data_IF_803656159797
#
_entry.id   IF_803656159797
#
_cell.length_a   1.000
_cell.length_b   1.000
_cell.length_c   1.000
_cell.angle_alpha   90.00
_cell.angle_beta   90.00
_cell.angle_gamma   90.00
#
_symmetry.space_group_name_H-M   'P 1'
#
loop_
_entity.id
_entity.type
_entity.pdbx_description
1 polymer ?
#
# COMPACT_ATOMS: atom_id res chain seq x y z
N UNK A 1 -33.74 -3.00 24.91
CA UNK A 1 -32.54 -3.20 24.44
C UNK A 1 -31.85 -1.93 24.36
N UNK A 2 -30.74 -2.29 25.12
CA UNK A 2 -29.52 -0.88 25.77
C UNK A 2 -28.96 -0.72 23.96
N UNK A 3 -29.60 1.06 24.24
CA UNK A 3 -28.67 1.79 22.77
C UNK A 3 -27.48 1.68 22.43
N UNK A 4 -27.40 1.09 21.54
CA UNK A 4 -25.87 1.44 21.11
C UNK A 4 -25.03 2.16 21.17
N UNK A 5 -23.91 2.69 22.16
CA UNK A 5 -22.47 3.63 22.24
C UNK A 5 -22.74 4.43 20.84
N UNK A 6 -22.75 5.71 20.63
CA UNK A 6 -22.44 6.14 19.32
C UNK A 6 -20.88 6.30 19.27
N UNK A 7 -20.41 5.72 20.04
CA UNK A 7 -18.72 6.08 19.72
C UNK A 7 -18.35 4.90 19.18
N UNK A 8 -17.18 4.64 18.42
CA UNK A 8 -16.57 3.78 17.84
C UNK A 8 -14.70 4.38 18.08
N UNK A 9 -14.20 3.07 18.52
CA UNK A 9 -12.08 3.08 18.15
C UNK A 9 -11.72 2.22 17.42
N UNK A 10 -11.08 2.46 16.30
CA UNK A 10 -10.80 2.12 15.50
C UNK A 10 -9.46 2.22 15.63
N UNK A 11 -8.19 1.10 15.45
CA UNK A 11 -6.47 1.35 16.11
C UNK A 11 -5.81 0.20 15.28
N UNK A 12 -4.91 0.76 14.88
CA UNK A 12 -3.82 0.31 14.11
C UNK A 12 -3.31 0.20 12.78
N UNK A 13 -2.16 -0.48 12.39
CA UNK A 13 -1.50 -0.03 10.86
C UNK A 13 -2.53 -0.99 9.98
N UNK A 14 -3.69 -1.70 10.03
CA UNK A 14 -4.12 -2.72 9.11
C UNK A 14 -5.06 -1.54 8.34
N UNK A 15 -4.76 -0.83 7.48
CA UNK A 15 -6.02 0.33 6.70
C UNK A 15 -7.10 -0.21 6.01
N UNK A 16 -6.96 -1.32 5.25
CA UNK A 16 -7.80 -1.67 4.43
C UNK A 16 -8.65 -2.53 5.15
N UNK A 17 -8.90 -2.76 6.14
CA UNK A 17 -10.15 -3.46 6.83
C UNK A 17 -10.30 -2.85 7.77
N UNK A 18 -9.35 -1.64 8.33
CA UNK A 18 -10.11 -0.33 9.38
C UNK A 18 -11.42 0.65 8.33
N UNK A 19 -11.06 0.55 7.37
CA UNK A 19 -11.30 1.85 6.51
C UNK A 19 -12.91 0.51 6.03
N UNK A 20 -12.85 -0.61 5.99
CA UNK A 20 -14.09 -1.29 5.61
C UNK A 20 -14.93 -1.71 6.82
N UNK A 21 -14.70 -1.59 8.10
CA UNK A 21 -15.16 -1.27 9.21
C UNK A 21 -15.90 0.39 9.55
N UNK A 22 -14.98 1.34 9.13
CA UNK A 22 -15.60 2.76 9.36
C UNK A 22 -17.08 2.67 8.05
N UNK A 23 -16.33 2.16 6.98
CA UNK A 23 -17.85 2.28 5.88
C UNK A 23 -18.86 1.38 6.06
N UNK A 24 -18.83 0.59 7.48
CA UNK A 24 -19.72 -0.18 7.44
C UNK A 24 -20.81 0.18 8.43
N UNK A 25 -20.20 0.78 9.53
CA UNK A 25 -20.64 2.20 10.38
C UNK A 25 -21.24 2.84 9.68
N UNK A 26 -21.32 3.79 9.02
CA UNK A 26 -21.90 4.79 8.02
C UNK A 26 -22.84 4.04 7.36
N UNK A 27 -22.68 3.07 6.73
CA UNK A 27 -23.75 2.40 5.93
C UNK A 27 -24.72 1.78 6.44
N UNK A 28 -24.53 1.62 8.04
CA UNK A 28 -25.56 0.94 8.95
C UNK A 28 -26.15 2.42 9.13
N UNK A 29 -25.19 3.44 9.59
CA UNK A 29 -26.55 4.62 9.57
C UNK A 29 -27.10 5.22 8.58
N UNK A 30 -26.78 5.26 7.48
CA UNK A 30 -27.17 5.27 6.33
C UNK A 30 -28.80 4.61 5.94
N UNK A 31 -28.63 3.01 5.74
CA UNK A 31 -29.59 2.61 6.10
C UNK A 31 -30.55 2.43 7.59
N UNK A 32 -30.49 3.24 8.42
CA UNK A 32 -31.26 3.36 9.29
C UNK A 32 -31.87 4.71 9.46
N UNK A 33 -31.51 5.68 8.95
CA UNK A 33 -32.22 6.94 9.27
C UNK A 33 -31.85 7.85 7.70
N UNK A 34 -31.65 7.30 6.54
CA UNK A 34 -31.51 7.29 4.94
C UNK A 34 -30.14 8.33 4.88
N UNK A 35 -30.49 9.85 4.68
CA UNK A 35 -29.57 10.96 4.43
C UNK A 35 -28.29 10.97 5.59
N UNK A 36 -27.00 10.68 5.40
CA UNK A 36 -26.19 11.01 6.71
C UNK A 36 -24.79 12.09 6.13
N UNK A 37 -24.95 13.22 7.29
CA UNK A 37 -23.56 13.73 6.89
C UNK A 37 -22.85 13.35 7.23
N UNK A 38 -21.45 13.72 6.50
CA UNK A 38 -20.33 12.88 6.71
C UNK A 38 -19.32 13.45 6.56
N UNK A 39 -18.22 13.69 8.15
CA UNK A 39 -17.25 14.55 8.00
C UNK A 39 -16.55 13.76 8.43
N UNK A 40 -14.97 13.72 7.58
CA UNK A 40 -13.77 13.20 8.13
C UNK A 40 -13.00 14.26 8.20
N UNK A 41 -12.37 14.30 9.69
CA UNK A 41 -11.71 15.76 10.16
C UNK A 41 -10.50 14.77 10.76
N UNK A 42 -9.35 15.22 10.94
CA UNK A 42 -7.57 15.09 11.47
C UNK A 42 -7.66 15.66 12.70
N UNK A 43 -7.45 15.26 14.02
CA UNK A 43 -7.24 15.63 15.58
C UNK A 43 -5.70 16.67 14.98
N UNK A 44 -4.66 16.50 14.33
CA UNK A 44 -3.82 17.76 14.19
C UNK A 44 -4.44 19.38 14.01
N UNK A 45 -6.04 19.11 13.01
CA UNK A 45 -5.91 20.72 12.17
C UNK A 45 -7.83 20.69 13.02
N UNK A 46 -7.95 20.17 13.66
CA UNK A 46 -9.59 19.75 14.40
C UNK A 46 -9.58 20.28 15.84
N UNK A 47 -10.65 21.16 16.52
CA UNK A 47 -10.38 21.18 17.53
C UNK A 47 -11.30 20.19 17.89
N UNK A 48 -11.46 19.80 19.68
CA UNK A 48 -12.62 18.51 19.51
C UNK A 48 -13.76 19.51 20.30
N UNK A 49 -13.76 20.58 20.71
CA UNK A 49 -14.90 21.46 20.51
C UNK A 49 -15.88 21.68 19.84
N UNK A 50 -15.31 22.05 18.10
CA UNK A 50 -16.02 21.90 16.98
C UNK A 50 -16.37 20.65 16.25
N UNK A 51 -15.61 19.17 17.23
CA UNK A 51 -16.29 18.32 16.49
C UNK A 51 -17.15 17.68 17.61
N UNK A 52 -17.49 18.10 18.55
CA UNK A 52 -18.34 17.65 19.23
C UNK A 52 -19.58 18.93 19.35
N UNK A 53 -19.59 19.86 18.90
CA UNK A 53 -20.67 21.16 18.25
C UNK A 53 -21.00 20.70 16.94
N UNK A 54 -20.25 19.91 16.26
CA UNK A 54 -21.33 19.29 14.83
C UNK A 54 -21.78 17.93 14.95
N UNK A 55 -21.46 17.17 16.12
CA UNK A 55 -22.12 15.70 16.26
C UNK A 55 -23.55 16.30 17.46
N UNK A 56 -22.98 17.37 18.16
CA UNK A 56 -24.91 18.37 18.63
C UNK A 56 -25.58 18.47 17.73
N UNK A 57 -25.33 19.41 16.42
CA UNK A 57 -26.27 20.27 15.54
C UNK A 57 -27.24 19.21 15.29
N UNK A 58 -28.69 19.67 15.02
CA UNK A 58 -29.13 18.47 14.58
C UNK A 58 -29.62 19.71 13.00
N UNK A 59 -28.61 18.97 12.50
CA UNK A 59 -28.99 19.60 10.36
C UNK A 59 -30.90 19.49 10.45
N UNK A 60 -30.88 20.52 9.72
CA UNK A 60 -32.95 20.72 9.05
C UNK A 60 -32.83 20.07 8.01
N UNK A 61 -32.06 19.14 7.43
CA UNK A 61 -31.80 18.68 6.02
C UNK A 61 -31.52 17.15 6.19
N UNK A 62 -30.49 16.64 7.11
CA UNK A 62 -30.02 15.38 7.32
C UNK A 62 -30.62 15.17 8.00
N UNK A 63 -31.01 13.84 8.55
CA UNK A 63 -31.32 13.27 9.77
C UNK A 63 -30.28 12.60 10.67
N UNK A 64 -29.07 12.14 10.45
CA UNK A 64 -27.77 11.79 10.94
C UNK A 64 -26.56 12.17 10.55
N UNK A 65 -25.65 12.05 11.87
CA UNK A 65 -24.26 12.79 11.53
C UNK A 65 -23.36 11.81 11.88
N UNK A 66 -22.30 11.73 11.04
CA UNK A 66 -21.22 10.82 10.94
C UNK A 66 -19.70 11.16 10.86
N UNK A 67 -18.94 11.64 12.20
CA UNK A 67 -17.81 11.98 12.13
C UNK A 67 -16.94 10.76 12.13
N UNK A 68 -15.96 10.86 11.38
CA UNK A 68 -14.22 10.52 11.47
C UNK A 68 -13.58 10.81 11.68
N UNK A 69 -12.81 10.69 13.25
CA UNK A 69 -11.44 11.25 13.64
C UNK A 69 -10.54 10.67 13.48
N UNK A 70 -9.62 11.25 12.60
CA UNK A 70 -8.12 10.72 12.14
C UNK A 70 -7.20 11.16 12.70
N UNK A 71 -5.87 10.35 13.49
CA UNK A 71 -4.84 10.73 14.28
C UNK A 71 -5.80 10.78 15.88
N UNK A 72 -6.46 9.85 16.27
CA UNK A 72 -7.19 9.55 17.73
C UNK A 72 -6.15 9.96 18.65
N UNK A 73 -5.05 9.28 18.69
CA UNK A 73 -3.55 9.16 19.32
C UNK A 73 -3.44 10.42 19.95
N UNK A 74 -3.61 11.39 18.69
CA UNK A 74 -3.20 13.04 19.16
C UNK A 74 -4.20 13.49 20.42
N UNK A 75 -5.37 13.48 20.74
CA UNK A 75 -6.21 13.47 21.84
C UNK A 75 -5.53 12.83 23.28
N UNK A 76 -4.88 13.82 23.63
CA UNK A 76 -4.34 13.51 25.09
C UNK A 76 -4.41 15.24 26.18
N UNK A 77 -5.18 15.68 25.78
CA UNK A 77 -5.29 16.65 26.92
C UNK A 77 -6.70 16.06 27.88
N UNK A 78 -6.74 16.34 29.29
CA UNK A 78 -8.10 16.13 29.79
C UNK A 78 -9.16 16.51 29.55
N UNK A 79 -8.99 18.13 29.10
CA UNK A 79 -10.15 18.49 28.66
C UNK A 79 -11.01 18.29 27.19
N UNK A 80 -10.23 17.79 26.42
CA UNK A 80 -10.63 17.39 24.67
C UNK A 80 -11.45 16.14 25.42
N UNK A 81 -11.10 15.33 26.02
CA UNK A 81 -11.38 13.75 26.79
C UNK A 81 -12.72 13.87 27.53
N UNK A 82 -12.66 14.77 28.44
CA UNK A 82 -14.00 15.81 29.06
C UNK A 82 -15.08 16.33 28.28
N UNK A 83 -14.89 16.87 27.15
CA UNK A 83 -15.74 17.21 26.44
C UNK A 83 -16.40 16.42 25.47
N UNK A 84 -15.85 15.29 25.09
CA UNK A 84 -16.25 13.83 23.93
C UNK A 84 -17.26 12.93 25.59
N UNK A 85 -16.63 12.76 26.81
CA UNK A 85 -17.61 12.49 27.75
C UNK A 85 -18.56 12.93 28.14
N UNK A 86 -18.86 14.80 28.09
CA UNK A 86 -19.62 14.98 28.46
C UNK A 86 -20.97 14.93 27.41
N UNK A 87 -20.31 14.80 25.99
CA UNK A 87 -21.54 14.80 24.80
C UNK A 87 -21.73 13.33 24.74
N UNK A 88 -21.17 12.41 25.45
CA UNK A 88 -21.91 10.61 25.53
C UNK A 88 -22.83 10.86 26.37
N UNK A 89 -22.52 11.06 27.40
CA UNK A 89 -23.47 11.49 28.78
C UNK A 89 -24.92 12.68 28.51
N UNK A 90 -24.92 13.06 27.35
CA UNK A 90 -25.48 14.32 27.47
C UNK A 90 -26.73 13.59 27.15
N UNK A 91 -28.44 14.14 27.76
CA UNK A 91 -29.51 13.62 27.59
C UNK A 91 -29.91 13.51 25.74
N UNK A 92 -28.56 13.55 25.01
CA UNK A 92 -28.95 14.00 23.44
C UNK A 92 -27.73 13.16 22.81
N UNK A 93 -27.31 11.97 23.59
CA UNK A 93 -26.62 11.23 22.68
C UNK A 93 -27.47 10.66 21.50
N UNK A 94 -27.85 11.12 20.33
CA UNK A 94 -29.11 10.09 19.92
C UNK A 94 -28.39 9.34 19.03
N UNK A 95 -29.07 8.31 18.97
CA UNK A 95 -28.46 7.34 17.94
C UNK A 95 -28.75 7.63 16.39
N UNK A 96 -28.41 8.88 16.10
CA UNK A 96 -28.42 9.53 14.76
C UNK A 96 -26.36 10.31 14.37
N UNK A 97 -26.00 10.02 15.54
CA UNK A 97 -25.00 10.79 15.58
C UNK A 97 -23.94 9.54 15.72
N UNK A 98 -23.08 9.54 15.04
CA UNK A 98 -21.91 8.42 15.50
C UNK A 98 -20.23 9.43 15.55
N UNK A 99 -19.72 8.98 16.47
CA UNK A 99 -18.15 9.61 16.50
C UNK A 99 -16.76 8.62 15.94
N UNK A 100 -16.28 8.09 15.33
CA UNK A 100 -15.47 7.06 15.01
C UNK A 100 -14.02 7.68 14.64
N UNK A 101 -13.76 7.45 15.63
CA UNK A 101 -12.09 7.52 16.13
C UNK A 101 -11.19 6.62 15.55
N UNK A 102 -10.28 7.20 15.00
CA UNK A 102 -9.42 5.78 13.85
C UNK A 102 -7.97 6.73 14.41
N UNK A 103 -7.04 5.78 14.99
CA UNK A 103 -5.73 5.73 14.91
C UNK A 103 -5.01 4.35 13.99
N UNK A 104 -3.87 5.26 13.39
CA UNK A 104 -2.40 4.30 12.70
C UNK A 104 -1.93 3.67 13.95
N UNK A 105 -1.90 4.16 14.95
CA UNK A 105 -1.36 3.04 16.36
C UNK A 105 -2.26 2.01 16.68
N UNK A 106 -1.20 1.45 17.71
CA UNK A 106 -2.40 0.51 18.57
C UNK A 106 -2.91 0.82 19.69
N UNK A 107 -2.88 2.16 19.90
CA UNK A 107 -2.84 2.50 21.33
C UNK A 107 -3.52 3.97 21.13
N UNK A 108 -4.59 4.25 21.91
CA UNK A 108 -4.63 5.71 22.14
C UNK A 108 -4.55 5.67 23.90
N UNK A 109 -5.11 7.65 24.12
CA UNK A 109 -4.80 7.74 25.48
C UNK A 109 -5.74 6.42 26.47
N UNK A 110 -5.62 6.29 27.40
CA UNK A 110 -6.50 5.40 28.32
C UNK A 110 -7.77 5.73 28.71
N UNK A 111 -8.00 7.47 29.14
CA UNK A 111 -8.99 7.46 29.44
C UNK A 111 -9.69 7.88 28.06
N UNK A 112 -9.22 8.44 27.29
CA UNK A 112 -10.04 7.93 25.80
C UNK A 112 -10.67 6.82 25.56
N UNK A 113 -9.51 5.95 25.68
CA UNK A 113 -9.80 4.32 25.20
C UNK A 113 -11.04 3.78 26.47
N UNK A 114 -11.16 4.26 28.28
CA UNK A 114 -12.45 4.18 28.27
C UNK A 114 -13.49 4.28 28.33
N UNK A 115 -13.75 5.61 27.39
CA UNK A 115 -15.21 6.20 26.70
C UNK A 115 -15.77 5.62 25.85
N UNK A 116 -15.10 4.44 25.23
CA UNK A 116 -15.31 3.82 24.01
C UNK A 116 -15.84 2.02 24.85
N UNK A 117 -17.26 1.85 24.54
CA UNK A 117 -17.71 -0.17 24.79
C UNK A 117 -16.27 -0.88 23.88
N UNK A 118 -16.52 -1.84 25.18
CA UNK A 118 -15.35 -3.14 24.06
C UNK A 118 -15.98 -3.15 22.80
N UNK A 119 -17.31 -3.54 22.76
CA UNK A 119 -17.86 -3.94 21.36
C UNK A 119 -17.74 -3.14 20.45
N UNK A 120 -17.74 -1.59 20.77
CA UNK A 120 -17.02 -0.49 19.95
C UNK A 120 -15.86 -0.05 19.09
N UNK A 121 -14.63 -1.57 20.12
CA UNK A 121 -13.25 -0.91 19.55
C UNK A 121 -12.85 -2.28 18.70
N UNK A 122 -12.18 -2.01 18.36
CA UNK A 122 -11.34 -3.14 17.04
C UNK A 122 -9.81 -2.32 16.79
N UNK A 123 -9.04 -3.44 17.56
CA UNK A 123 -7.24 -3.54 16.66
C UNK A 123 -7.26 -4.33 15.46
N UNK A 124 -6.79 -3.46 14.53
CA UNK A 124 -6.30 -4.24 12.80
C UNK A 124 -5.13 -4.19 12.72
N UNK A 125 -4.18 -5.50 13.24
CA UNK A 125 -2.88 -5.52 13.63
C UNK A 125 -2.84 -6.37 11.82
N UNK A 126 -1.34 -5.34 11.51
CA UNK A 126 -0.93 -6.41 10.50
C UNK A 126 -0.82 -7.17 9.71
N UNK A 127 -1.21 -7.13 8.68
CA UNK A 127 -1.46 -9.07 7.83
C UNK A 127 -0.35 -9.47 7.50
N UNK A 128 0.14 -10.59 8.04
CA UNK A 128 1.90 -11.36 8.01
C UNK A 128 1.34 -11.74 6.27
N UNK A 129 2.49 -11.32 5.24
CA UNK A 129 2.86 -11.49 4.36
C UNK A 129 2.29 -13.41 3.81
N UNK A 130 2.53 -14.20 4.53
CA UNK A 130 2.07 -14.96 4.45
C UNK A 130 0.54 -15.39 4.39
N UNK A 131 -0.20 -14.71 4.81
CA UNK A 131 -1.88 -14.42 4.85
C UNK A 131 -2.48 -13.89 3.96
N UNK A 132 -1.77 -12.54 3.33
CA UNK A 132 -2.28 -11.83 2.41
C UNK A 132 -2.92 -12.74 1.34
N UNK A 133 -1.91 -13.97 0.50
CA UNK A 133 -3.06 -14.49 -0.48
C UNK A 133 -4.31 -15.33 -0.27
N UNK A 134 -4.45 -15.78 0.71
CA UNK A 134 -5.89 -16.10 1.74
C UNK A 134 -6.69 -15.39 2.23
N UNK A 135 -6.19 -14.00 2.50
CA UNK A 135 -7.13 -12.86 2.37
C UNK A 135 -7.75 -12.23 1.10
N UNK A 136 -6.17 -11.99 0.34
CA UNK A 136 -6.76 -12.02 -1.65
C UNK A 136 -8.20 -12.81 -1.52
N UNK A 137 -8.07 -14.36 -1.56
CA UNK A 137 -9.02 -15.26 -2.35
C UNK A 137 -10.24 -15.44 -1.50
N UNK A 138 -10.06 -14.71 0.01
CA UNK A 138 -12.00 -14.57 0.36
C UNK A 138 -12.18 -13.46 0.41
N UNK A 139 -11.39 -12.45 -0.37
CA UNK A 139 -12.13 -11.03 -0.68
C UNK A 139 -12.70 -11.21 -2.14
N UNK A 140 -12.09 -12.66 -2.85
CA UNK A 140 -12.49 -12.45 -4.30
C UNK A 140 -14.22 -13.40 -3.93
N UNK A 141 -13.95 -14.03 -3.01
CA UNK A 141 -15.46 -14.81 -2.93
C UNK A 141 -16.30 -14.14 -1.72
N UNK A 142 -15.99 -13.48 -1.39
CA UNK A 142 -16.94 -11.90 -1.05
C UNK A 142 -17.08 -11.66 -1.82
N UNK A 143 -16.67 -11.11 -2.89
CA UNK A 143 -17.44 -10.33 -4.02
C UNK A 143 -18.43 -11.22 -5.21
N UNK A 144 -18.23 -12.69 -4.50
CA UNK A 144 -18.78 -13.68 -5.85
C UNK A 144 -17.87 -13.97 -6.87
N UNK A 145 -16.81 -13.69 -6.96
CA UNK A 145 -15.63 -14.08 -7.89
C UNK A 145 -14.98 -15.26 -7.38
N UNK A 146 -14.40 -16.47 -8.13
CA UNK A 146 -13.15 -17.19 -8.13
C UNK A 146 -12.00 -16.45 -7.93
N UNK A 147 -10.64 -16.84 -7.74
CA UNK A 147 -9.41 -16.52 -8.16
C UNK A 147 -8.26 -17.89 -8.45
N UNK A 148 -8.21 -18.06 -9.41
CA UNK A 148 -7.17 -19.01 -9.61
C UNK A 148 -5.70 -18.95 -8.24
N UNK A 149 -4.74 -20.13 -8.01
CA UNK A 149 -3.54 -19.61 -7.53
C UNK A 149 -2.45 -18.53 -7.87
N UNK A 150 -2.35 -18.60 -9.45
CA UNK A 150 -1.47 -17.75 -9.98
C UNK A 150 -1.90 -16.77 -10.35
N UNK A 151 -3.29 -16.31 -10.69
CA UNK A 151 -4.03 -15.26 -10.59
C UNK A 151 -3.92 -14.22 -8.98
N UNK A 152 -4.10 -14.98 -8.20
CA UNK A 152 -3.70 -14.45 -6.76
C UNK A 152 -2.08 -14.24 -6.47
N UNK A 153 -1.45 -15.21 -6.69
CA UNK A 153 0.61 -14.48 -7.08
C UNK A 153 0.90 -13.67 -7.43
N UNK A 154 0.50 -13.29 -8.49
CA UNK A 154 0.71 -12.34 -10.09
C UNK A 154 0.07 -11.50 -9.10
N UNK A 155 -1.46 -11.03 -8.58
CA UNK A 155 -1.88 -10.02 -8.21
C UNK A 155 -0.76 -9.34 -6.86
N UNK A 156 -0.54 -10.63 -5.90
CA UNK A 156 0.23 -9.99 -4.76
C UNK A 156 1.69 -9.74 -5.14
N UNK A 157 1.91 -10.53 -6.45
CA UNK A 157 3.26 -9.59 -6.89
C UNK A 157 3.35 -7.85 -7.35
N UNK A 158 2.39 -8.09 -8.03
CA UNK A 158 2.62 -6.66 -8.85
C UNK A 158 1.71 -5.89 -7.87
N UNK A 159 1.13 -5.76 -7.05
CA UNK A 159 0.45 -4.76 -6.53
C UNK A 159 1.02 -4.61 -4.39
N UNK A 160 0.94 -3.34 -4.06
CA UNK A 160 1.66 -3.41 -2.93
C UNK A 160 0.83 -4.39 -1.88
N UNK A 161 1.77 -4.61 -0.50
CA UNK A 161 1.54 -5.86 -0.11
C UNK A 161 0.71 -5.09 1.37
N UNK A 162 -0.24 -4.59 0.53
CA UNK A 162 -1.47 -3.76 1.91
C UNK A 162 -2.77 -4.26 0.82
N UNK A 163 -3.57 -3.99 2.15
CA UNK A 163 -4.92 -4.21 2.17
C UNK A 163 -5.92 -3.62 0.91
N UNK A 164 -5.71 -2.24 1.11
CA UNK A 164 -6.27 -0.97 0.79
C UNK A 164 -6.06 -1.09 -1.20
N UNK A 165 -4.63 -0.92 -0.90
CA UNK A 165 -4.15 -1.44 -2.46
C UNK A 165 -4.42 -2.35 -3.34
N UNK A 166 -4.50 -3.47 -2.62
CA UNK A 166 -5.27 -5.37 -3.07
C UNK A 166 -6.81 -4.78 -3.07
N UNK A 167 -7.59 -4.20 -2.36
CA UNK A 167 -9.38 -3.68 -2.92
C UNK A 167 -8.99 -2.81 -4.36
N UNK A 168 -7.75 -1.91 -3.73
CA UNK A 168 -8.76 -0.69 -5.27
C UNK A 168 -8.31 -1.92 -6.18
N UNK A 169 -6.97 -2.69 -6.51
CA UNK A 169 -6.82 -3.66 -7.77
C UNK A 169 -8.01 -4.61 -8.24
N UNK A 170 -8.87 -5.34 -6.62
CA UNK A 170 -9.67 -6.24 -6.82
C UNK A 170 -11.01 -5.27 -7.45
N UNK A 171 -10.86 -4.40 -7.07
CA UNK A 171 -12.73 -3.19 -7.69
C UNK A 171 -12.36 -3.45 -9.32
N UNK A 172 -10.94 -3.00 -10.06
CA UNK A 172 -11.05 -3.14 -11.19
C UNK A 172 -11.68 -4.68 -12.02
N UNK A 173 -11.27 -5.77 -11.48
CA UNK A 173 -11.68 -6.92 -11.88
C UNK A 173 -13.16 -7.01 -11.50
N UNK A 174 -13.69 -6.40 -10.81
CA UNK A 174 -14.91 -6.45 -10.56
C UNK A 174 -15.67 -5.42 -11.29
N UNK A 175 -15.07 -4.87 -12.07
CA UNK A 175 -15.63 -3.71 -12.81
C UNK A 175 -15.51 -4.50 -14.58
N UNK A 176 -14.57 -4.98 -14.82
CA UNK A 176 -14.55 -5.77 -15.92
C UNK A 176 -15.08 -7.42 -16.18
N UNK A 177 -15.45 -8.13 -15.10
CA UNK A 177 -15.98 -9.43 -15.02
C UNK A 177 -17.03 -9.34 -14.50
N UNK A 178 -17.74 -10.59 -15.18
CA UNK A 178 -18.88 -10.58 -14.17
C UNK A 178 -19.22 -11.15 -13.33
N UNK A 179 -19.98 -11.21 -12.64
CA UNK A 179 -19.87 -12.00 -11.39
C UNK A 179 -19.89 -13.92 -11.62
N UNK A 180 -19.15 -14.75 -10.79
CA UNK A 180 -19.33 -15.56 -10.86
C UNK A 180 -18.47 -16.08 -12.30
N UNK A 181 -17.13 -14.95 -12.44
CA UNK A 181 -15.90 -14.99 -13.05
C UNK A 181 -15.11 -16.15 -12.53
N UNK A 182 -14.18 -16.79 -12.85
CA UNK A 182 -13.16 -17.23 -12.16
C UNK A 182 -11.90 -16.28 -13.02
N UNK A 183 -11.50 -15.40 -12.06
CA UNK A 183 -9.97 -15.10 -12.40
C UNK A 183 -8.98 -15.69 -12.63
N UNK A 184 -8.26 -15.66 -13.84
CA UNK A 184 -7.05 -16.37 -14.14
C UNK A 184 -5.74 -15.82 -14.00
N UNK A 185 -4.52 -15.90 -14.36
CA UNK A 185 -3.71 -15.45 -14.14
C UNK A 185 -3.34 -14.44 -15.43
N UNK A 186 -4.06 -14.97 -16.88
CA UNK A 186 -4.25 -14.48 -18.07
C UNK A 186 -5.18 -12.48 -17.62
N UNK A 187 -6.11 -13.22 -16.75
CA UNK A 187 -6.91 -12.19 -16.72
C UNK A 187 -6.15 -11.00 -15.57
N UNK A 188 -5.42 -11.32 -15.02
CA UNK A 188 -4.48 -10.80 -13.50
C UNK A 188 -3.67 -10.08 -14.69
N UNK A 189 -3.12 -11.04 -15.42
CA UNK A 189 -1.74 -9.66 -16.18
C UNK A 189 -2.43 -8.80 -17.42
N UNK A 190 -3.55 -8.82 -18.12
CA UNK A 190 -4.23 -8.18 -18.93
C UNK A 190 -4.75 -6.96 -18.29
N UNK A 191 -5.15 -6.69 -16.73
CA UNK A 191 -5.99 -5.87 -15.93
C UNK A 191 -5.44 -5.13 -15.29
N UNK A 192 -3.51 -5.67 -14.81
CA UNK A 192 -2.93 -5.10 -13.61
C UNK A 192 -1.69 -4.23 -15.20
N UNK A 193 -1.55 -4.68 -16.41
CA UNK A 193 -0.83 -4.65 -17.60
C UNK A 193 -1.30 -2.99 -18.12
N UNK A 194 -2.56 -3.32 -18.04
CA UNK A 194 -3.18 -1.77 -18.97
C UNK A 194 -3.24 -0.83 -17.49
N UNK A 195 -2.66 -1.04 -16.41
CA UNK A 195 -2.11 -0.08 -15.60
C UNK A 195 -0.93 0.03 -15.16
N UNK A 196 0.09 -0.41 -16.13
CA UNK A 196 1.21 -0.22 -16.23
C UNK A 196 1.43 1.32 -16.37
N UNK A 197 1.19 2.38 -15.24
CA UNK A 197 1.69 3.54 -14.76
C UNK A 197 3.31 2.56 -14.67
N UNK A 198 4.56 3.29 -15.47
CA UNK A 198 5.75 2.68 -15.49
C UNK A 198 6.00 3.28 -13.77
N UNK A 199 6.77 1.85 -13.26
CA UNK A 199 7.29 1.56 -12.02
C UNK A 199 8.72 0.93 -11.63
N UNK A 200 8.75 0.77 -10.75
CA UNK A 200 10.12 0.69 -10.87
C UNK A 200 10.48 -1.26 -10.82
N UNK A 201 9.21 -1.60 -11.00
CA UNK A 201 8.98 -3.34 -11.82
C UNK A 201 9.54 -2.69 -13.35
N UNK A 202 8.99 -2.04 -13.61
CA UNK A 202 8.64 -1.81 -15.30
C UNK A 202 10.20 -1.38 -15.78
N UNK A 203 10.63 -0.53 -14.92
CA UNK A 203 12.04 -0.10 -14.99
C UNK A 203 13.01 -1.34 -15.00
N UNK A 204 13.01 -2.39 -14.15
CA UNK A 204 13.89 -3.06 -13.81
C UNK A 204 13.65 -4.00 -14.64
N UNK A 205 12.69 -4.31 -15.29
CA UNK A 205 12.38 -4.55 -16.57
C UNK A 205 12.68 -4.67 -17.79
N UNK A 206 13.23 -3.46 -17.75
CA UNK A 206 13.94 -2.71 -18.81
C UNK A 206 15.54 -2.60 -19.05
N UNK A 207 16.15 -2.39 -17.60
CA UNK A 207 17.45 -2.47 -17.66
C UNK A 207 17.84 -3.84 -17.61
N UNK A 208 16.80 -5.05 -17.56
CA UNK A 208 16.92 -6.60 -17.58
C UNK A 208 16.92 -6.97 -18.61
N UNK A 209 16.76 -6.62 -20.04
CA UNK A 209 16.55 -7.07 -21.11
C UNK A 209 17.88 -7.21 -21.74
N UNK A 210 18.37 -9.23 -22.03
CA UNK A 210 19.31 -9.37 -22.28
C UNK A 210 19.19 -9.28 -23.92
N UNK A 211 18.35 -9.13 -24.22
CA UNK A 211 18.34 -9.22 -26.10
C UNK A 211 18.60 -7.86 -26.38
N UNK A 212 18.83 -6.75 -25.92
CA UNK A 212 19.13 -5.35 -25.81
C UNK A 212 20.45 -5.16 -25.55
N UNK A 213 21.04 -3.82 -26.55
CA UNK A 213 22.10 -3.68 -25.95
C UNK A 213 22.52 -2.58 -24.75
N UNK A 214 23.45 -2.63 -24.31
CA UNK A 214 23.66 -1.67 -23.20
C UNK A 214 22.92 0.08 -23.52
N UNK A 215 23.20 0.56 -24.64
CA UNK A 215 22.87 1.76 -24.94
C UNK A 215 21.26 1.64 -24.78
N UNK A 216 20.59 0.98 -25.87
CA UNK A 216 19.17 0.59 -25.77
C UNK A 216 18.65 0.34 -24.66
N UNK A 217 19.12 -0.60 -23.78
CA UNK A 217 18.45 -1.03 -22.27
C UNK A 217 18.29 0.57 -21.29
N UNK A 218 19.59 1.20 -21.51
CA UNK A 218 19.42 2.61 -21.04
C UNK A 218 18.48 3.74 -21.58
N UNK A 219 18.68 4.10 -22.97
CA UNK A 219 17.46 4.30 -23.25
C UNK A 219 15.95 4.08 -22.97
N UNK A 220 15.64 3.10 -23.38
CA UNK A 220 14.15 2.33 -22.55
C UNK A 220 14.20 2.75 -21.31
N UNK A 221 15.32 2.54 -20.40
CA UNK A 221 14.99 2.95 -18.53
C UNK A 221 14.74 4.13 -18.24
N UNK A 222 15.58 5.28 -18.87
CA UNK A 222 15.66 6.66 -18.90
C UNK A 222 14.13 7.01 -19.42
N UNK A 223 13.61 6.62 -20.39
CA UNK A 223 12.48 6.61 -21.14
C UNK A 223 11.19 6.77 -20.10
N UNK A 224 11.60 5.07 -19.42
CA UNK A 224 10.01 4.43 -18.40
C UNK A 224 10.65 6.01 -17.16
N UNK A 225 11.76 5.88 -16.53
CA UNK A 225 12.14 6.99 -15.68
C UNK A 225 11.05 8.23 -15.77
N UNK A 226 11.25 8.82 -16.79
CA UNK A 226 10.72 10.17 -17.13
C UNK A 226 9.31 10.06 -17.12
N UNK A 227 8.63 9.04 -17.41
CA UNK A 227 7.47 8.77 -17.75
C UNK A 227 6.70 8.48 -16.27
N UNK A 228 7.72 7.88 -15.12
CA UNK A 228 7.63 7.37 -13.43
C UNK A 228 7.30 8.80 -12.90
N UNK A 229 8.45 9.77 -13.71
CA UNK A 229 8.38 11.42 -12.81
C UNK A 229 7.42 12.24 -12.87
N UNK A 230 6.83 12.11 -14.28
CA UNK A 230 5.94 12.74 -14.56
C UNK A 230 4.30 12.29 -13.62
N UNK A 231 3.91 11.18 -13.43
CA UNK A 231 3.00 10.93 -12.52
C UNK A 231 3.18 11.45 -11.32
N UNK A 232 1.56 12.04 -10.62
CA UNK A 232 1.25 12.99 -10.12
C UNK A 232 1.92 12.64 -8.18
N UNK A 233 2.38 11.04 -8.12
CA UNK A 233 2.26 10.38 -6.33
C UNK A 233 3.90 9.99 -6.79
N UNK A 234 4.98 10.61 -7.78
CA UNK A 234 5.82 10.09 -7.74
C UNK A 234 6.92 10.23 -6.33
N UNK A 235 7.58 9.42 -5.95
CA UNK A 235 8.27 9.92 -4.54
C UNK A 235 9.60 8.90 -5.33
N UNK A 236 10.76 9.55 -5.46
CA UNK A 236 11.87 9.53 -5.53
C UNK A 236 12.34 7.97 -4.44
N UNK A 237 11.95 8.09 -3.29
CA UNK A 237 12.48 6.72 -2.37
C UNK A 237 11.50 5.56 -2.56
N UNK A 238 10.43 5.82 -3.52
CA UNK A 238 9.57 4.50 -3.65
C UNK A 238 10.14 3.89 -4.80
N UNK A 239 11.15 4.77 -5.72
CA UNK A 239 11.79 4.37 -6.75
C UNK A 239 13.12 3.12 -6.48
N UNK A 240 13.79 4.03 -5.70
CA UNK A 240 14.61 3.47 -4.74
C UNK A 240 14.56 1.68 -3.87
N UNK A 241 12.98 1.92 -3.42
CA UNK A 241 12.92 1.09 -2.61
C UNK A 241 12.46 -0.24 -3.48
N UNK A 242 11.51 0.31 -4.45
CA UNK A 242 11.20 -0.99 -5.53
C UNK A 242 12.37 -1.85 -6.29
N UNK A 243 13.41 -1.24 -6.65
CA UNK A 243 14.35 -1.12 -7.29
C UNK A 243 15.48 -2.26 -6.14
N UNK A 244 15.52 -1.83 -5.13
CA UNK A 244 15.89 -2.77 -3.88
C UNK A 244 15.87 -3.77 -3.83
N UNK A 245 14.15 -3.97 -3.80
CA UNK A 245 13.24 -5.34 -3.71
C UNK A 245 13.86 -5.98 -5.49
N UNK A 246 13.73 -5.73 -6.14
CA UNK A 246 14.02 -6.01 -7.24
C UNK A 246 15.37 -7.08 -7.40
N UNK A 247 16.46 -5.97 -6.93
CA UNK A 247 17.60 -6.69 -6.97
C UNK A 247 18.06 -7.66 -5.74
N UNK A 248 17.31 -7.62 -4.61
CA UNK A 248 17.59 -8.38 -3.54
C UNK A 248 16.68 -9.91 -3.84
N UNK A 249 15.78 -9.74 -4.95
CA UNK A 249 14.93 -10.84 -5.49
C UNK A 249 15.93 -11.75 -6.42
N UNK A 250 16.78 -10.75 -7.33
CA UNK A 250 17.62 -11.28 -8.12
C UNK A 250 18.67 -11.85 -7.48
N UNK A 251 19.37 -11.56 -6.84
CA UNK A 251 20.52 -12.53 -5.80
C UNK A 251 19.78 -13.07 -4.80
N UNK A 252 18.45 -13.87 -4.56
CA UNK A 252 17.74 -14.62 -4.05
C UNK A 252 17.69 -15.99 -4.63
N UNK A 253 17.57 -15.23 -6.27
CA UNK A 253 17.03 -15.96 -7.76
C UNK A 253 18.77 -16.54 -8.06
N UNK A 254 19.75 -15.92 -7.72
CA UNK A 254 21.44 -16.31 -7.76
C UNK A 254 21.70 -17.64 -6.93
N UNK A 255 21.28 -17.21 -5.68
CA UNK A 255 21.85 -17.95 -4.62
C UNK A 255 21.08 -19.49 -4.88
N UNK A 256 19.32 -19.71 -5.24
CA UNK A 256 18.84 -20.80 -5.40
C UNK A 256 19.68 -21.83 -6.35
N UNK A 257 19.93 -20.77 -7.11
CA UNK A 257 20.70 -21.35 -8.56
C UNK A 257 22.31 -21.88 -8.53
N UNK A 258 22.21 -21.44 -7.62
CA UNK A 258 23.95 -21.40 -7.28
C UNK A 258 24.90 -22.74 -7.65
N UNK A 259 23.50 -23.94 -6.93
CA UNK A 259 24.26 -25.35 -6.80
C UNK A 259 23.94 -26.53 -8.28
N UNK A 260 23.29 -25.73 -9.11
CA UNK A 260 23.11 -26.18 -10.50
C UNK A 260 22.30 -27.69 -10.82
N UNK A 261 21.49 -27.43 -9.41
CA UNK A 261 20.25 -28.19 -9.83
C UNK A 261 19.30 -28.20 -10.09
N UNK A 262 18.24 -28.64 -10.91
CA UNK A 262 17.59 -28.06 -11.47
C UNK A 262 16.40 -28.25 -10.17
N UNK A 263 15.37 -27.28 -9.74
CA UNK A 263 14.55 -26.81 -9.05
C UNK A 263 13.04 -26.76 -9.57
N UNK A 264 12.41 -27.69 -8.92
CA UNK A 264 10.76 -27.91 -9.34
C UNK A 264 9.87 -26.54 -9.17
N UNK A 265 9.15 -26.28 -10.03
CA UNK A 265 8.02 -25.17 -9.29
C UNK A 265 7.57 -25.00 -8.21
N UNK A 266 7.51 -26.32 -6.98
CA UNK A 266 7.27 -26.25 -5.67
C UNK A 266 8.70 -25.48 -5.33
N UNK A 267 9.71 -25.90 -4.82
CA UNK A 267 10.89 -25.11 -4.86
C UNK A 267 10.93 -23.68 -4.83
N UNK A 268 10.92 -23.42 -6.56
CA UNK A 268 10.70 -22.08 -6.51
C UNK A 268 9.43 -21.55 -6.37
N UNK A 269 7.99 -21.75 -6.22
CA UNK A 269 7.50 -21.44 -5.45
C UNK A 269 7.61 -20.84 -3.64
N UNK A 270 7.88 -22.24 -3.23
CA UNK A 270 8.42 -21.74 -1.89
C UNK A 270 9.23 -20.88 -1.47
N UNK A 271 10.49 -20.55 -2.49
CA UNK A 271 11.86 -19.38 -2.28
C UNK A 271 10.47 -18.03 -2.60
N UNK A 272 9.42 -17.72 -3.05
CA UNK A 272 8.85 -16.50 -3.42
C UNK A 272 8.22 -16.12 -4.75
N UNK A 273 8.45 -17.30 -5.52
CA UNK A 273 8.63 -16.74 -7.00
C UNK A 273 7.91 -18.08 -7.38
N UNK A 274 6.66 -17.16 -7.34
CA UNK A 274 5.21 -18.28 -7.46
C UNK A 274 4.78 -17.95 -8.88
N UNK A 275 5.14 -16.85 -9.15
CA UNK A 275 4.65 -16.66 -11.10
C UNK A 275 5.62 -16.78 -12.07
N UNK A 276 4.81 -17.19 -13.26
CA UNK A 276 5.72 -17.84 -14.58
C UNK A 276 6.17 -16.58 -14.79
N UNK A 277 5.46 -15.79 -14.58
CA UNK A 277 6.29 -13.84 -15.70
C UNK A 277 7.49 -13.54 -14.46
N UNK A 278 7.21 -13.42 -12.92
CA UNK A 278 8.00 -12.88 -12.41
C UNK A 278 9.76 -14.49 -12.74
N UNK A 279 9.26 -15.67 -12.65
CA UNK A 279 10.52 -16.70 -12.94
C UNK A 279 10.99 -16.20 -14.04
N UNK A 280 10.70 -16.01 -15.59
CA UNK A 280 10.89 -15.31 -16.61
C UNK A 280 11.99 -13.77 -16.63
N UNK A 281 11.33 -13.37 -15.43
CA UNK A 281 11.70 -12.08 -15.37
C UNK A 281 12.92 -12.22 -14.83
N UNK A 282 12.94 -13.04 -13.69
CA UNK A 282 14.51 -13.40 -13.07
C UNK A 282 15.67 -14.06 -13.77
N UNK A 283 14.80 -14.80 -14.27
CA UNK A 283 15.45 -15.89 -15.20
C UNK A 283 16.34 -15.18 -16.46
N UNK A 284 15.83 -13.82 -16.72
CA UNK A 284 16.90 -12.85 -17.76
C UNK A 284 17.32 -11.93 -17.43
N UNK A 285 17.07 -11.35 -16.16
CA UNK A 285 17.82 -11.17 -15.34
C UNK A 285 18.93 -11.37 -15.11
N UNK A 286 18.87 -12.64 -14.83
CA UNK A 286 20.63 -13.18 -14.25
C UNK A 286 21.50 -13.34 -15.40
N UNK A 287 21.11 -13.43 -16.86
CA UNK A 287 21.93 -13.17 -17.61
C UNK A 287 22.60 -11.97 -18.06
N UNK A 288 21.60 -10.91 -17.22
CA UNK A 288 22.74 -9.20 -17.58
C UNK A 288 23.42 -9.36 -16.38
N UNK A 289 22.98 -9.64 -15.12
CA UNK A 289 24.01 -9.39 -13.69
C UNK A 289 24.29 -10.26 -13.46
N UNK A 290 25.56 -10.70 -12.74
CA UNK A 290 25.98 -11.63 -11.68
C UNK A 290 25.80 -11.41 -10.30
N UNK A 291 25.68 -12.51 -9.29
CA UNK A 291 25.56 -12.03 -7.91
C UNK A 291 26.33 -11.29 -7.63
N UNK A 292 27.58 -11.39 -7.85
CA UNK A 292 28.68 -10.32 -7.13
C UNK A 292 27.87 -8.41 -7.97
N UNK A 293 27.70 -8.65 -8.98
CA UNK A 293 26.85 -6.87 -9.66
C UNK A 293 25.60 -6.85 -8.86
N UNK A 294 24.78 -7.33 -8.35
CA UNK A 294 23.84 -7.10 -7.87
C UNK A 294 24.06 -7.13 -6.40
N UNK A 295 25.01 -7.24 -5.70
CA UNK A 295 25.56 -6.63 -4.28
C UNK A 295 26.04 -5.25 -4.75
N UNK A 296 26.78 -4.96 -6.06
CA UNK A 296 27.02 -3.76 -6.43
C UNK A 296 26.17 -2.59 -6.56
N UNK A 297 25.28 -3.08 -6.91
CA UNK A 297 24.05 -2.16 -7.60
C UNK A 297 23.16 -1.84 -6.28
N UNK A 298 22.95 -2.55 -5.53
CA UNK A 298 22.25 -2.49 -3.75
C UNK A 298 23.11 -1.57 -2.96
N UNK A 299 24.35 -1.61 -3.28
CA UNK A 299 25.23 -0.63 -2.67
C UNK A 299 25.14 1.00 -3.15
N UNK A 300 25.44 1.12 -4.68
CA UNK A 300 24.89 2.17 -5.09
C UNK A 300 23.35 2.51 -5.01
N UNK A 301 22.57 1.91 -5.02
CA UNK A 301 21.18 2.32 -4.71
C UNK A 301 21.14 2.53 -3.13
N UNK A 302 22.07 1.73 -2.32
CA UNK A 302 21.54 2.73 -0.87
C UNK A 302 22.37 3.68 -0.91
N UNK A 303 23.15 4.25 -1.62
CA UNK A 303 24.27 5.33 -1.35
C UNK A 303 23.33 6.60 -2.11
N UNK A 304 22.52 5.96 -3.63
CA UNK A 304 21.76 7.43 -4.10
C UNK A 304 20.38 7.63 -3.17
N UNK A 305 20.37 6.42 -2.21
CA UNK A 305 19.31 7.09 -1.30
C UNK A 305 19.21 7.54 0.11
N UNK A 306 20.69 7.87 0.42
CA UNK A 306 21.49 8.72 1.62
C UNK A 306 21.50 9.65 0.64
N UNK A 307 22.11 10.11 -0.33
CA UNK A 307 21.93 11.33 -1.31
C UNK A 307 20.87 11.83 -1.74
N UNK A 308 20.00 11.27 -2.27
CA UNK A 308 18.56 12.24 -2.09
C UNK A 308 17.61 12.53 -1.25
N UNK A 309 17.97 11.98 0.20
CA UNK A 309 17.07 12.01 1.21
C UNK A 309 18.46 13.66 1.69
N UNK A 310 19.39 13.79 1.53
CA UNK A 310 20.28 15.00 2.16
C UNK A 310 20.59 15.57 1.05
N UNK A 311 20.02 15.85 -0.36
CA UNK A 311 19.81 16.84 -1.56
C UNK A 311 18.50 17.19 -1.49
N UNK A 312 18.58 18.41 -2.33
CA UNK A 312 17.43 19.29 -2.64
C UNK A 312 16.76 18.65 -3.32
N UNK A 313 15.25 19.02 -3.57
CA UNK A 313 14.39 18.51 -4.77
C UNK A 313 15.16 18.48 -6.34
N UNK A 314 15.10 19.88 -6.67
CA UNK A 314 16.27 20.12 -7.40
C UNK A 314 17.30 19.13 -8.02
N UNK A 315 17.73 18.36 -7.33
CA UNK A 315 18.99 17.11 -7.92
C UNK A 315 17.78 15.71 -8.26
N UNK A 316 17.39 15.18 -7.75
CA UNK A 316 16.62 14.13 -7.61
C UNK A 316 16.70 13.30 -8.39
N UNK A 317 15.61 13.96 -9.80
CA UNK A 317 16.23 13.41 -11.06
C UNK A 317 16.92 12.77 -11.84
N UNK A 318 17.90 14.23 -11.51
CA UNK A 318 19.21 13.81 -12.18
C UNK A 318 20.45 12.77 -11.05
N UNK A 319 20.13 12.44 -10.19
CA UNK A 319 20.68 11.78 -9.64
C UNK A 319 20.26 10.17 -9.74
N UNK A 320 18.81 10.05 -9.74
CA UNK A 320 18.31 9.26 -9.96
C UNK A 320 18.65 8.29 -11.77
N UNK A 321 18.57 9.43 -12.57
CA UNK A 321 19.35 9.08 -13.85
C UNK A 321 20.63 8.36 -14.04
N UNK A 322 21.20 9.60 -13.23
CA UNK A 322 23.19 8.48 -13.04
C UNK A 322 23.08 7.29 -12.62
N UNK A 323 21.95 7.23 -11.32
CA UNK A 323 22.02 5.61 -10.64
C UNK A 323 21.66 4.50 -11.78
N UNK A 324 20.38 4.66 -12.82
CA UNK A 324 20.17 4.10 -13.59
C UNK A 324 21.67 3.63 -14.50
N UNK A 325 22.04 4.91 -15.18
CA UNK A 325 23.41 4.76 -15.71
C UNK A 325 24.04 3.93 -14.83
N UNK A 326 24.80 4.07 -13.79
CA UNK A 326 25.72 3.37 -13.16
C UNK A 326 24.99 1.46 -13.39
N UNK A 327 23.89 1.82 -12.92
CA UNK A 327 23.15 0.15 -12.81
C UNK A 327 23.64 -0.74 -14.29
N UNK A 328 22.94 0.16 -15.58
CA UNK A 328 23.11 -0.66 -16.98
C UNK A 328 24.69 -0.34 -17.59
N UNK A 329 25.02 0.62 -17.35
CA UNK A 329 26.47 1.10 -18.09
C UNK A 329 27.91 0.41 -17.52
N UNK A 330 27.72 0.30 -15.58
CA UNK A 330 28.40 0.39 -15.13
C UNK A 330 28.45 -1.04 -14.47
N UNK A 331 27.65 -1.73 -14.36
CA UNK A 331 26.64 -2.31 -13.45
C UNK A 331 26.89 -2.60 -11.72
N UNK A 332 26.68 -1.81 -11.32
CA UNK A 332 26.62 -1.15 -10.34
C UNK A 332 28.37 -0.67 -9.75
N UNK A 333 29.18 -0.40 -10.98
CA UNK A 333 30.74 0.58 -10.81
C UNK A 333 30.03 1.89 -10.42
N UNK A 334 30.36 2.69 -9.31
CA UNK A 334 30.46 4.22 -9.70
C UNK A 334 31.14 5.21 -10.66
N UNK A 335 30.61 6.09 -11.19
CA UNK A 335 31.26 6.82 -11.81
C UNK A 335 32.50 7.71 -11.20
N UNK A 336 34.00 7.49 -11.66
CA UNK A 336 34.61 8.49 -11.00
C UNK A 336 34.16 9.94 -10.97
N UNK A 337 34.15 10.60 -10.13
CA UNK A 337 33.83 12.14 -9.70
C UNK A 337 34.84 12.53 -10.66
N UNK A 338 36.28 12.38 -11.25
CA UNK A 338 37.22 12.82 -12.25
C UNK A 338 37.97 11.41 -12.36
N UNK A 339 38.28 11.56 -14.05
CA UNK A 339 39.31 11.06 -14.70
C UNK A 339 39.15 11.97 -15.34
N UNK A 340 40.28 12.42 -15.02
CA UNK A 340 41.72 13.53 -15.83
C UNK A 340 42.16 12.46 -16.18
N UNK A 341 42.27 12.88 -17.29
CA UNK A 341 43.29 12.16 -18.33
C UNK A 341 44.44 13.09 -18.64
#
# INVERSE_FOLDING_TARGET
MGMASPIYLYTGPEIGNRNEQVESVKNGLTKKFGDVDNYLLYASDSKVEDIVAKLQTDSLFVPATCVVLREAELIKKKEDVELIASWLNAAGAKDSAALILVSDEISVDSKLDKLVPKENKQIFWAIDESRLGSWLQNYFRKNGYAAEQDAIDLILELTENNTEALRAECGRFFLCFPKGHVITESDAEQILAHNREESAFTLFDAMASPSLSPTQRLEDSLSILQKILLTKNNNPVMILAGLSSCFRRLELWHSIHAGGAYLDDFTLKTKGFSSKTARNQYARASRVWTFGQCAAILASIAAADAEIRSGGMAIQDTQLSMLIYEIVMKNGGRCARYEIN
#
